data_IF_593070711070
#
_entry.id   IF_593070711070
#
_cell.length_a   1.000
_cell.length_b   1.000
_cell.length_c   1.000
_cell.angle_alpha   90.00
_cell.angle_beta   90.00
_cell.angle_gamma   90.00
#
_symmetry.space_group_name_H-M   'P 1'
#
loop_
_entity.id
_entity.type
_entity.pdbx_description
1 polymer ?
#
# COMPACT_ATOMS: atom_id res chain seq x y z
N UNK A 1 17.62 16.47 -11.99
CA UNK A 1 16.53 16.50 -11.31
C UNK A 1 15.64 15.48 -11.27
N UNK A 2 15.02 14.12 -11.20
CA UNK A 2 14.06 13.47 -11.80
C UNK A 2 12.74 14.32 -10.43
N UNK A 3 11.94 14.78 -11.59
CA UNK A 3 10.75 15.31 -10.66
C UNK A 3 9.52 14.16 -11.04
N UNK A 4 9.48 13.19 -9.35
CA UNK A 4 8.87 13.13 -8.57
C UNK A 4 7.03 13.40 -8.63
N UNK A 5 6.44 12.78 -9.80
CA UNK A 5 5.14 13.65 -10.35
C UNK A 5 4.17 12.40 -9.00
N UNK A 6 3.83 12.79 -7.98
CA UNK A 6 3.03 12.15 -7.02
C UNK A 6 1.28 12.61 -7.19
N UNK A 7 0.48 11.90 -7.12
CA UNK A 7 -1.04 11.57 -6.89
C UNK A 7 -1.37 11.93 -5.69
N UNK A 8 -2.49 12.56 -5.15
CA UNK A 8 -2.29 11.97 -3.03
C UNK A 8 -4.03 12.40 -3.47
N UNK A 9 -4.69 12.31 -2.57
CA UNK A 9 -5.81 12.17 -2.24
C UNK A 9 -6.15 12.39 -0.60
N UNK A 10 -6.93 13.07 -0.03
CA UNK A 10 -7.02 13.31 1.57
C UNK A 10 -8.47 13.15 1.73
N UNK A 11 -8.84 11.91 2.34
CA UNK A 11 -10.17 11.81 3.40
C UNK A 11 -10.05 11.52 4.81
N UNK A 12 -11.05 12.22 5.90
CA UNK A 12 -11.38 12.11 7.10
C UNK A 12 -11.98 10.69 7.27
N UNK A 13 -11.01 9.80 8.05
CA UNK A 13 -11.93 8.59 8.72
C UNK A 13 -12.09 8.79 10.34
N UNK A 14 -12.97 8.34 10.33
CA UNK A 14 -13.50 8.15 11.80
C UNK A 14 -12.84 6.89 12.76
N UNK A 15 -11.58 7.32 12.54
CA UNK A 15 -10.56 6.30 13.55
C UNK A 15 -9.41 7.02 13.85
N UNK A 16 -8.79 6.19 15.13
CA UNK A 16 -7.76 6.92 15.48
C UNK A 16 -6.40 6.51 14.49
N UNK A 17 -5.58 6.83 14.58
CA UNK A 17 -4.36 7.14 13.64
C UNK A 17 -3.73 5.51 13.70
N UNK A 18 -3.78 5.62 15.06
CA UNK A 18 -3.03 3.50 15.57
C UNK A 18 -3.88 3.00 15.13
N UNK A 19 -5.44 2.63 15.10
CA UNK A 19 -6.39 1.72 14.19
C UNK A 19 -6.38 1.58 12.82
N UNK A 20 -5.89 2.49 12.38
CA UNK A 20 -5.64 2.90 10.78
C UNK A 20 -4.60 2.72 10.30
N UNK A 21 -3.47 2.67 11.20
CA UNK A 21 -1.91 2.69 10.47
C UNK A 21 -1.56 0.78 11.31
N UNK A 22 -2.15 0.03 12.06
CA UNK A 22 -2.27 -1.02 12.40
C UNK A 22 -2.71 -2.12 11.56
N UNK A 23 -3.87 -1.46 10.59
CA UNK A 23 -4.18 -2.54 9.42
C UNK A 23 -3.07 -2.40 8.31
N UNK A 24 -2.81 -0.97 8.12
CA UNK A 24 -1.93 -0.66 6.87
C UNK A 24 -0.63 -1.59 7.23
N UNK A 25 -0.02 -1.89 8.39
CA UNK A 25 0.67 -2.66 8.67
C UNK A 25 0.70 -4.51 8.60
N UNK A 26 -0.48 -4.35 8.20
CA UNK A 26 -1.21 -6.11 8.27
C UNK A 26 -1.32 -6.23 6.63
N UNK A 27 -0.83 -7.58 5.97
CA UNK A 27 -0.84 -7.67 4.67
C UNK A 27 -2.51 -7.89 3.86
N UNK A 28 -2.75 -8.56 5.06
CA UNK A 28 -4.15 -8.73 5.01
C UNK A 28 -5.08 -6.96 4.60
N UNK A 29 -4.52 -6.61 5.52
CA UNK A 29 -5.02 -4.99 5.41
C UNK A 29 -5.05 -4.58 4.23
N UNK A 30 -3.86 -4.84 3.20
CA UNK A 30 -3.49 -4.43 1.92
C UNK A 30 -4.89 -4.71 1.09
N UNK A 31 -4.88 -6.10 1.63
CA UNK A 31 -6.16 -7.01 0.15
C UNK A 31 -7.58 -5.78 0.74
N UNK A 32 -7.36 -5.71 2.16
CA UNK A 32 -9.01 -5.40 2.54
C UNK A 32 -9.11 -4.30 2.24
N UNK A 33 -8.60 -3.33 1.80
CA UNK A 33 -8.81 -1.73 1.35
C UNK A 33 -8.50 -1.67 -0.15
N UNK A 34 -8.11 -2.58 -0.84
CA UNK A 34 -7.66 -2.71 -2.12
C UNK A 34 -9.16 -2.67 -2.55
N UNK A 35 -9.38 -1.83 -4.01
CA UNK A 35 -10.62 -1.41 -4.76
C UNK A 35 -10.40 -1.49 -6.39
N UNK A 36 -9.28 -1.87 -6.48
CA UNK A 36 -8.77 -2.99 -7.79
C UNK A 36 -9.71 -3.94 -8.00
N UNK A 37 -9.70 -5.02 -7.18
CA UNK A 37 -10.22 -6.12 -7.54
C UNK A 37 -8.62 -7.08 -7.56
N UNK A 38 -7.97 -6.75 -7.58
CA UNK A 38 -6.87 -7.24 -8.25
C UNK A 38 -6.12 -7.99 -6.87
N UNK A 39 -5.82 -7.70 -5.70
CA UNK A 39 -5.29 -8.18 -4.10
C UNK A 39 -6.37 -9.54 -4.03
N UNK A 40 -5.61 -10.31 -4.25
CA UNK A 40 -6.53 -12.24 -3.89
C UNK A 40 -6.14 -12.63 -2.64
N UNK A 41 -4.99 -12.79 -2.02
CA UNK A 41 -4.32 -13.14 -0.86
C UNK A 41 -2.73 -12.28 -0.41
N UNK A 42 -2.73 -12.74 0.68
CA UNK A 42 -1.22 -11.94 0.89
C UNK A 42 -0.96 -12.71 2.04
N UNK A 43 0.73 -13.23 2.15
CA UNK A 43 1.20 -14.04 2.92
C UNK A 43 2.36 -13.22 3.38
N UNK A 44 2.47 -13.22 4.49
CA UNK A 44 3.70 -12.57 5.38
C UNK A 44 2.91 -12.45 7.00
N UNK A 45 3.80 -11.54 7.81
CA UNK A 45 3.79 -11.67 9.16
C UNK A 45 3.49 -9.68 9.15
N UNK A 46 2.96 -9.07 10.09
CA UNK A 46 2.66 -8.00 9.87
C UNK A 46 4.29 -7.05 10.20
N UNK A 47 4.33 -5.76 9.13
CA UNK A 47 5.53 -5.12 9.11
C UNK A 47 5.15 -4.23 10.51
N UNK A 48 6.73 -3.92 11.00
CA UNK A 48 6.98 -2.93 12.03
C UNK A 48 7.90 -2.52 11.52
N UNK A 49 8.82 -2.53 10.22
CA UNK A 49 9.89 -1.12 10.19
C UNK A 49 10.31 -0.94 8.50
N UNK A 50 10.97 0.16 8.09
CA UNK A 50 11.61 -0.07 6.80
C UNK A 50 12.37 -1.09 6.15
N UNK A 51 12.53 -1.88 5.17
CA UNK A 51 12.60 -2.77 5.12
C UNK A 51 11.99 -4.11 5.16
N UNK A 52 11.30 -4.53 5.84
CA UNK A 52 10.36 -5.26 6.27
C UNK A 52 9.36 -5.47 4.89
N UNK A 53 9.55 -6.99 4.59
CA UNK A 53 8.39 -7.82 3.11
C UNK A 53 7.44 -7.93 3.37
N UNK A 54 6.63 -8.36 2.82
CA UNK A 54 5.59 -9.25 2.32
C UNK A 54 4.90 -9.66 1.08
N UNK A 55 4.28 -11.01 0.74
CA UNK A 55 4.25 -11.35 -0.59
C UNK A 55 2.16 -11.00 -0.67
N UNK A 56 2.40 -10.55 -2.16
CA UNK A 56 0.66 -10.31 -2.23
C UNK A 56 0.03 -11.24 -4.17
N UNK A 57 -0.72 -11.76 -3.71
CA UNK A 57 -1.19 -12.70 -4.94
C UNK A 57 -1.97 -12.09 -5.41
N UNK A 58 -1.62 -12.02 -6.48
CA UNK A 58 -2.73 -10.79 -7.80
C UNK A 58 -3.20 -11.89 -8.83
N UNK A 59 -4.58 -11.11 -9.03
CA UNK A 59 -5.57 -11.47 -10.52
C UNK A 59 -5.47 -10.21 -11.07
N UNK A 60 -4.87 -10.26 -12.73
CA UNK A 60 -4.82 -9.22 -13.52
C UNK A 60 -6.29 -9.40 -14.08
N UNK A 61 -7.09 -10.39 -14.38
CA UNK A 61 -8.49 -10.24 -14.84
C UNK A 61 -9.57 -9.45 -14.31
N UNK A 62 -9.35 -8.48 -13.12
CA UNK A 62 -10.19 -8.52 -12.41
C UNK A 62 -10.25 -6.56 -13.25
N UNK A 63 -9.09 -6.31 -13.96
CA UNK A 63 -9.14 -5.57 -14.41
C UNK A 63 -9.11 -5.42 -15.69
N UNK A 64 -9.38 -6.96 -16.90
CA UNK A 64 -9.39 -7.21 -17.89
C UNK A 64 -9.20 -6.28 -19.01
N UNK A 65 -7.46 -5.47 -18.66
CA UNK A 65 -7.57 -4.78 -19.35
C UNK A 65 -5.51 -5.65 -20.36
N UNK A 66 -5.13 -6.32 -19.58
CA UNK A 66 -3.87 -7.13 -19.99
C UNK A 66 -3.79 -8.79 -19.88
N UNK A 67 -3.97 -9.72 -20.41
CA UNK A 67 -4.31 -10.91 -20.04
C UNK A 67 -2.43 -11.49 -19.53
N UNK A 68 -2.64 -11.15 -18.18
CA UNK A 68 -1.27 -11.51 -17.61
C UNK A 68 -1.98 -12.91 -16.63
N UNK A 69 -2.76 -12.80 -15.79
CA UNK A 69 -3.70 -13.67 -14.93
C UNK A 69 -3.23 -13.31 -13.74
N UNK A 70 -3.11 -14.88 -12.92
CA UNK A 70 -2.63 -14.63 -11.48
C UNK A 70 -0.91 -14.43 -11.56
N UNK A 71 -0.22 -13.43 -10.61
CA UNK A 71 1.03 -13.36 -10.29
C UNK A 71 1.36 -13.21 -9.08
N UNK A 72 2.35 -13.30 -8.66
CA UNK A 72 3.11 -12.50 -7.06
C UNK A 72 3.95 -10.85 -7.34
N UNK A 73 3.62 -10.67 -6.28
CA UNK A 73 4.26 -9.07 -6.18
C UNK A 73 4.54 -9.05 -4.67
N UNK A 74 6.37 -9.60 -4.75
CA UNK A 74 6.53 -8.81 -3.51
C UNK A 74 6.07 -7.12 -2.75
N UNK A 75 5.98 -6.65 -1.79
CA UNK A 75 5.71 -5.56 -1.07
C UNK A 75 7.14 -5.33 -0.30
N UNK A 76 7.89 -4.20 -0.21
CA UNK A 76 8.86 -3.66 0.23
C UNK A 76 8.60 -2.40 1.35
N UNK A 77 8.33 -2.15 2.23
CA UNK A 77 8.02 -1.17 3.22
C UNK A 77 9.29 -0.10 2.90
N UNK A 78 9.12 0.83 2.46
CA UNK A 78 10.21 1.85 2.33
C UNK A 78 10.05 3.10 2.99
N UNK A 79 9.20 3.46 3.77
CA UNK A 79 8.86 4.89 5.01
C UNK A 79 7.91 3.84 6.05
N UNK A 80 8.76 3.95 7.44
CA UNK A 80 7.97 3.17 8.54
C UNK A 80 7.88 4.94 9.95
N UNK A 81 6.94 5.17 9.73
CA UNK A 81 6.99 6.03 10.68
C UNK A 81 5.77 6.10 11.73
N UNK A 82 5.52 5.02 12.60
CA UNK A 82 4.76 4.97 13.35
C UNK A 82 3.35 5.40 13.97
N UNK A 83 1.89 5.35 13.00
CA UNK A 83 0.80 6.04 13.33
C UNK A 83 1.09 7.33 12.24
N UNK A 84 1.84 7.38 11.53
CA UNK A 84 2.65 8.59 11.09
C UNK A 84 2.39 8.79 9.27
N UNK A 85 3.02 7.47 9.03
CA UNK A 85 3.25 7.25 7.23
C UNK A 85 3.99 6.06 7.33
N UNK A 86 3.55 5.43 6.58
CA UNK A 86 3.67 4.12 5.83
C UNK A 86 3.83 4.04 4.27
N UNK A 87 4.86 3.68 3.94
CA UNK A 87 4.79 3.46 1.95
C UNK A 87 5.36 2.59 1.94
N UNK A 88 5.35 1.88 0.52
CA UNK A 88 6.08 0.87 -0.26
C UNK A 88 6.09 0.77 -1.67
N UNK A 89 7.28 -0.09 -1.91
CA UNK A 89 7.13 -0.27 -3.64
C UNK A 89 6.96 -1.56 -3.83
N UNK A 90 6.67 -2.11 -4.75
CA UNK A 90 6.49 -3.14 -5.59
C UNK A 90 7.61 -4.05 -6.39
N UNK A 91 7.85 -5.01 -5.88
CA UNK A 91 9.14 -5.88 -6.87
C UNK A 91 8.02 -6.93 -7.77
N UNK A 92 7.52 -6.83 -8.62
CA UNK A 92 6.68 -7.85 -9.82
C UNK A 92 7.32 -8.34 -10.60
N UNK A 93 7.19 -9.12 -11.60
CA UNK A 93 7.79 -10.12 -12.50
C UNK A 93 8.66 -9.11 -13.53
N UNK A 94 8.12 -7.40 -14.09
CA UNK A 94 8.81 -7.07 -15.13
C UNK A 94 10.21 -6.53 -14.15
N UNK A 95 11.59 -6.59 -14.80
CA UNK A 95 12.49 -5.66 -14.82
C UNK A 95 13.00 -5.12 -16.14
N UNK A 96 13.04 -3.81 -15.47
CA UNK A 96 13.74 -3.06 -14.58
C UNK A 96 12.42 -2.73 -13.83
N UNK A 97 12.31 -3.18 -12.29
CA UNK A 97 11.38 -2.14 -11.84
C UNK A 97 10.92 -1.42 -11.75
N UNK A 98 9.19 -0.75 -11.76
CA UNK A 98 9.26 0.13 -12.90
C UNK A 98 8.74 1.31 -11.90
N UNK A 99 9.13 1.09 -10.36
CA UNK A 99 9.45 1.89 -9.72
C UNK A 99 8.30 2.91 -8.96
N UNK A 100 7.16 2.34 -8.81
CA UNK A 100 5.97 3.30 -8.16
C UNK A 100 5.90 2.91 -6.44
N UNK A 101 5.51 4.14 -5.88
CA UNK A 101 5.94 3.77 -4.79
C UNK A 101 4.55 4.21 -4.09
N UNK A 102 3.63 3.58 -3.30
CA UNK A 102 2.53 3.83 -2.79
C UNK A 102 2.45 4.22 -1.40
N UNK A 103 1.54 4.91 -0.58
CA UNK A 103 1.69 5.32 1.08
C UNK A 103 0.48 6.04 1.01
N UNK A 104 0.70 6.24 2.38
CA UNK A 104 -0.74 6.35 3.48
C UNK A 104 0.03 7.62 4.58
N UNK A 105 -0.32 8.73 4.54
CA UNK A 105 -0.07 9.73 5.30
C UNK A 105 -1.34 10.07 6.53
N UNK A 106 -1.11 10.09 7.90
CA UNK A 106 -2.24 10.30 8.63
C UNK A 106 -1.78 10.91 9.64
N UNK A 107 -2.69 12.44 9.99
CA UNK A 107 -2.49 13.31 10.74
C UNK A 107 -3.79 13.10 11.69
N UNK A 108 -3.70 12.84 12.48
CA UNK A 108 -5.18 13.14 13.93
C UNK A 108 -5.81 14.43 13.52
N UNK A 109 -6.96 14.32 13.76
CA UNK A 109 -7.91 15.35 13.97
C UNK A 109 -9.10 15.36 14.83
N UNK A 110 -9.59 16.31 15.11
CA UNK A 110 -10.83 16.11 16.10
C UNK A 110 -11.80 15.37 15.10
N UNK A 111 -12.47 14.38 16.32
CA UNK A 111 -13.19 12.75 15.76
C UNK A 111 -12.34 12.27 15.03
N UNK A 112 -11.12 11.77 14.50
CA UNK A 112 -10.72 10.58 13.81
C UNK A 112 -8.81 11.24 12.73
N UNK A 113 -8.73 11.18 12.15
CA UNK A 113 -7.57 10.76 10.95
C UNK A 113 -7.76 11.82 9.65
N UNK A 114 -7.39 12.36 9.63
CA UNK A 114 -6.83 12.71 7.87
C UNK A 114 -6.13 12.02 7.29
N UNK A 115 -6.52 10.80 6.26
CA UNK A 115 -5.49 9.73 5.81
C UNK A 115 -5.61 10.63 4.25
N UNK A 116 -4.27 11.14 4.03
CA UNK A 116 -3.94 11.00 2.62
C UNK A 116 -3.49 9.44 1.91
N UNK A 117 -3.75 9.44 0.82
CA UNK A 117 -3.14 8.13 0.18
C UNK A 117 -2.08 8.68 -1.12
N UNK A 118 -1.04 8.36 -1.64
CA UNK A 118 -0.12 8.82 -2.38
C UNK A 118 0.17 7.28 -3.44
N UNK A 119 0.53 8.34 -4.29
CA UNK A 119 0.73 7.00 -5.43
C UNK A 119 2.07 8.52 -6.31
N UNK A 120 3.30 7.39 -6.77
CA UNK A 120 4.15 7.82 -7.42
C UNK A 120 4.69 7.11 -9.04
#
# INVERSE_FOLDING_TARGET
MTTTERIEVTRPISADASTIFATLCDPNGHVAIDSSGMLMSAEGDRVAAAGDTFVVHMDREALNDYPLGLYDVTVTISTFERDREIAWTILGLIRPPIGHVYGYRLEPIEGGTAVTSYYD
#
